data_IF_557525954351
#
_entry.id   IF_557525954351
#
_cell.length_a   1.000
_cell.length_b   1.000
_cell.length_c   1.000
_cell.angle_alpha   90.00
_cell.angle_beta   90.00
_cell.angle_gamma   90.00
#
_symmetry.space_group_name_H-M   'P 1'
#
loop_
_entity.id
_entity.type
_entity.pdbx_description
1 polymer ?
#
# COMPACT_ATOMS: atom_id res chain seq x y z
N UNK A 1 9.32 15.22 -15.99
CA UNK A 1 8.65 15.20 -14.82
C UNK A 1 10.07 15.86 -13.32
N UNK A 2 11.28 15.89 -13.25
CA UNK A 2 11.74 16.44 -12.02
C UNK A 2 11.38 18.04 -11.64
N UNK A 3 11.09 18.67 -12.59
CA UNK A 3 10.31 19.83 -12.12
C UNK A 3 8.78 20.03 -11.33
N UNK A 4 8.38 19.30 -11.46
CA UNK A 4 7.19 18.54 -11.33
C UNK A 4 7.09 18.23 -9.79
N UNK A 5 7.80 17.05 -9.61
CA UNK A 5 8.19 16.87 -8.09
C UNK A 5 8.76 17.70 -7.29
N UNK A 6 9.86 18.72 -7.77
CA UNK A 6 10.07 19.75 -6.66
C UNK A 6 8.88 20.64 -6.24
N UNK A 7 7.73 21.05 -7.22
CA UNK A 7 6.79 21.73 -6.81
C UNK A 7 5.88 20.52 -5.66
N UNK A 8 5.59 19.64 -5.84
CA UNK A 8 4.68 18.50 -5.41
C UNK A 8 5.14 18.20 -4.32
N UNK A 9 6.75 17.65 -3.68
CA UNK A 9 7.58 18.03 -2.50
C UNK A 9 7.10 19.21 -1.46
N UNK A 10 6.89 20.30 -1.74
CA UNK A 10 6.18 21.36 -0.96
C UNK A 10 5.18 21.76 -0.93
N UNK A 11 4.28 20.37 -1.43
CA UNK A 11 3.00 20.57 -1.30
C UNK A 11 2.92 19.10 -0.11
N UNK A 12 2.31 19.80 1.12
CA UNK A 12 1.77 18.44 2.36
C UNK A 12 0.91 17.13 2.19
N UNK A 13 0.37 17.12 0.70
CA UNK A 13 -0.23 15.82 0.42
C UNK A 13 0.57 14.94 -0.44
N UNK A 14 1.99 15.40 -0.54
CA UNK A 14 2.34 14.79 -1.92
C UNK A 14 3.14 13.79 -0.58
N UNK A 15 3.17 11.88 -1.03
CA UNK A 15 3.39 10.92 -0.45
C UNK A 15 4.58 10.20 -1.76
N UNK A 16 6.25 10.25 -0.76
CA UNK A 16 7.23 9.63 -1.68
C UNK A 16 7.03 7.80 -1.47
N UNK A 17 7.25 7.42 -2.29
CA UNK A 17 7.53 6.03 -2.10
C UNK A 17 8.76 5.56 -2.83
N UNK A 18 8.84 4.27 -2.42
CA UNK A 18 10.32 3.42 -2.49
C UNK A 18 10.23 2.79 -3.97
N UNK A 19 9.21 2.32 -3.98
CA UNK A 19 8.93 1.80 -5.65
C UNK A 19 7.58 1.97 -6.02
N UNK A 20 7.28 2.13 -7.41
CA UNK A 20 6.13 2.74 -8.23
C UNK A 20 4.67 1.50 -7.92
N UNK A 21 4.67 0.57 -7.73
CA UNK A 21 4.15 -0.61 -7.33
C UNK A 21 3.54 -0.09 -5.59
N UNK A 22 4.50 0.21 -4.68
CA UNK A 22 3.80 0.74 -3.31
C UNK A 22 3.08 1.90 -3.25
N UNK A 23 3.50 3.11 -4.55
CA UNK A 23 3.19 4.34 -4.87
C UNK A 23 1.54 3.78 -5.36
N UNK A 24 0.96 3.17 -5.81
CA UNK A 24 -0.44 3.32 -6.45
C UNK A 24 -0.96 2.35 -5.62
N UNK A 25 -0.28 1.13 -4.51
CA UNK A 25 -1.12 0.68 -3.59
C UNK A 25 -1.49 1.52 -2.46
N UNK A 26 -0.11 2.88 -2.04
CA UNK A 26 -0.81 4.12 -1.44
C UNK A 26 -2.16 4.55 -1.83
N UNK A 27 -1.75 5.27 -3.00
CA UNK A 27 -2.78 5.75 -3.63
C UNK A 27 -4.77 5.32 -4.31
N UNK A 28 -4.29 3.92 -3.80
CA UNK A 28 -5.33 2.87 -4.06
C UNK A 28 -6.65 2.68 -2.49
N UNK A 29 -5.26 2.95 -1.13
CA UNK A 29 -5.78 2.93 0.12
C UNK A 29 -6.31 4.28 0.59
N UNK A 30 -5.41 5.50 -0.24
CA UNK A 30 -6.37 6.63 -0.14
C UNK A 30 -7.68 7.13 -0.74
N UNK A 31 -7.97 6.44 -1.95
CA UNK A 31 -9.06 6.27 -2.45
C UNK A 31 -10.23 5.65 -2.07
N UNK A 32 -9.89 4.49 -1.31
CA UNK A 32 -10.79 3.69 -0.66
C UNK A 32 -11.16 4.39 0.46
N UNK A 33 -10.50 5.74 0.99
CA UNK A 33 -11.34 6.24 1.87
C UNK A 33 -11.87 7.31 1.77
N UNK A 34 -11.98 7.83 0.01
CA UNK A 34 -12.78 8.51 -0.42
C UNK A 34 -11.95 10.02 -1.12
N UNK A 35 -10.98 10.02 -0.92
CA UNK A 35 -9.30 10.51 -2.32
C UNK A 35 -9.89 10.49 -3.51
N UNK A 36 -9.69 11.45 -4.06
CA UNK A 36 -9.18 11.36 -5.55
C UNK A 36 -7.17 11.60 -5.44
N UNK A 37 -6.91 10.43 -6.20
CA UNK A 37 -5.45 10.47 -6.27
C UNK A 37 -5.02 10.45 -7.48
N UNK A 38 -3.54 11.07 -7.56
CA UNK A 38 -2.32 10.94 -8.83
C UNK A 38 -1.75 10.21 -8.49
N UNK A 39 -1.06 9.45 -9.37
CA UNK A 39 0.28 8.64 -9.21
C UNK A 39 1.41 8.91 -10.13
N UNK A 40 2.37 9.55 -10.23
CA UNK A 40 3.69 10.17 -10.83
C UNK A 40 4.89 8.86 -10.87
N UNK A 41 5.06 8.78 -11.86
CA UNK A 41 6.62 7.72 -12.09
C UNK A 41 7.05 7.94 -13.63
N UNK A 42 8.21 7.72 -13.52
CA UNK A 42 8.81 7.09 -15.15
C UNK A 42 8.53 5.93 -16.14
N UNK A 43 7.88 5.96 -17.36
CA UNK A 43 8.29 4.40 -17.90
C UNK A 43 9.11 3.07 -17.55
N UNK A 44 9.95 3.61 -17.09
CA UNK A 44 10.73 2.33 -16.34
C UNK A 44 10.04 1.53 -15.48
N UNK A 45 9.17 2.18 -14.57
CA UNK A 45 8.15 1.98 -13.31
C UNK A 45 7.32 0.57 -13.71
N UNK A 46 6.62 0.74 -15.21
CA UNK A 46 5.59 0.24 -15.69
C UNK A 46 5.66 -1.52 -15.00
N UNK A 47 6.75 -2.20 -15.47
CA UNK A 47 7.19 -3.32 -14.77
C UNK A 47 6.33 -3.43 -13.33
N UNK A 48 7.17 -2.80 -12.32
CA UNK A 48 6.53 -2.75 -10.94
C UNK A 48 5.47 -2.60 -10.85
N UNK A 49 4.66 -2.02 -11.72
CA UNK A 49 2.90 -1.86 -11.65
C UNK A 49 2.03 -2.99 -11.80
N UNK A 50 2.64 -3.89 -13.18
CA UNK A 50 1.95 -4.83 -13.66
C UNK A 50 1.15 -5.49 -12.31
N UNK A 51 1.85 -6.18 -11.34
CA UNK A 51 0.87 -7.12 -10.46
C UNK A 51 0.15 -5.92 -9.51
N UNK A 52 0.31 -4.89 -9.51
CA UNK A 52 -0.51 -4.08 -8.55
C UNK A 52 -1.73 -3.94 -9.50
N UNK A 53 -1.72 -3.03 -10.79
CA UNK A 53 -2.77 -2.73 -11.86
C UNK A 53 -3.78 -3.82 -12.23
N UNK A 54 -3.12 -5.67 -12.42
CA UNK A 54 -3.89 -6.54 -12.81
C UNK A 54 -4.26 -6.92 -11.86
N UNK A 55 -4.19 -6.91 -10.52
CA UNK A 55 -4.20 -8.23 -9.30
C UNK A 55 -4.89 -7.09 -7.94
N UNK A 56 -4.43 -5.62 -8.19
CA UNK A 56 -5.74 -4.39 -6.80
C UNK A 56 -6.28 -3.58 -7.57
N UNK A 57 -6.20 -3.08 -8.79
CA UNK A 57 -6.62 -2.05 -8.92
C UNK A 57 -7.57 -2.52 -10.10
N UNK A 58 -7.33 -3.14 -10.97
CA UNK A 58 -8.73 -4.39 -12.12
C UNK A 58 -9.74 -4.95 -11.37
N UNK A 59 -9.42 -5.63 -10.28
CA UNK A 59 -10.28 -6.85 -9.48
C UNK A 59 -11.25 -5.91 -9.03
N UNK A 60 -10.78 -4.99 -7.84
CA UNK A 60 -11.38 -4.05 -7.10
C UNK A 60 -11.95 -2.73 -7.46
N UNK A 61 -11.59 -2.91 -8.77
CA UNK A 61 -12.24 -1.46 -9.44
C UNK A 61 -11.79 -0.37 -8.80
N UNK A 62 -10.37 -0.28 -8.83
CA UNK A 62 -9.57 1.21 -8.14
C UNK A 62 -9.44 1.92 -9.18
N UNK A 63 -10.44 3.30 -9.57
CA UNK A 63 -9.08 4.00 -10.06
C UNK A 63 -8.12 5.13 -9.56
N UNK A 64 -7.13 5.19 -10.61
CA UNK A 64 -5.77 5.78 -10.37
C UNK A 64 -5.32 6.45 -11.66
N UNK A 65 -5.13 7.93 -11.61
CA UNK A 65 -4.73 9.17 -12.69
C UNK A 65 -3.07 8.61 -12.21
N UNK A 66 -2.88 8.41 -13.77
CA UNK A 66 -0.95 7.84 -13.87
C UNK A 66 -0.44 8.56 -14.79
N UNK A 67 0.75 9.53 -13.93
CA UNK A 67 1.28 10.12 -15.13
C UNK A 67 2.68 9.72 -15.27
N UNK A 68 3.32 9.74 -15.94
CA UNK A 68 4.27 8.65 -16.55
C UNK A 68 4.81 9.47 -17.52
N UNK A 69 6.46 9.87 -17.16
CA UNK A 69 7.41 10.64 -17.49
C UNK A 69 7.82 9.15 -18.90
N UNK A 70 7.65 9.50 -20.21
CA UNK A 70 8.22 8.35 -21.44
C UNK A 70 9.82 8.98 -21.58
N UNK A 71 10.53 8.27 -21.05
CA UNK A 71 12.37 8.21 -21.01
C UNK A 71 12.14 7.27 -22.43
N UNK A 72 13.39 7.68 -23.51
CA UNK A 72 13.47 6.58 -25.00
C UNK A 72 11.83 6.65 -25.73
N UNK A 73 11.03 7.51 -25.75
CA UNK A 73 10.36 7.84 -26.94
C UNK A 73 10.95 7.51 -28.20
N UNK A 74 10.06 6.74 -29.14
CA UNK A 74 10.46 6.34 -30.39
C UNK A 74 10.72 8.09 -31.14
N UNK A 75 11.67 8.14 -31.74
CA UNK A 75 12.19 9.11 -32.53
C UNK A 75 12.97 10.46 -31.86
N UNK A 76 13.21 10.29 -30.59
CA UNK A 76 13.22 11.47 -29.68
C UNK A 76 14.87 10.82 -29.13
N UNK A 77 15.62 11.80 -29.17
CA UNK A 77 17.21 10.75 -29.08
C UNK A 77 17.07 11.27 -27.37
N UNK A 78 17.72 10.20 -26.92
CA UNK A 78 17.40 9.98 -24.91
C UNK A 78 18.94 8.49 -24.45
N UNK A 79 19.25 8.69 -23.40
CA UNK A 79 20.31 7.58 -23.25
C UNK A 79 19.91 6.24 -23.58
N UNK A 80 21.02 5.19 -24.08
CA UNK A 80 20.60 3.98 -24.97
C UNK A 80 20.10 3.40 -23.97
N UNK A 81 19.72 3.61 -22.37
CA UNK A 81 19.36 2.41 -21.36
C UNK A 81 17.68 2.29 -21.04
N UNK A 82 17.25 3.93 -21.86
CA UNK A 82 15.46 3.93 -22.00
C UNK A 82 15.25 3.50 -23.44
N UNK A 83 16.10 2.99 -24.57
CA UNK A 83 15.35 2.73 -25.76
C UNK A 83 14.36 1.63 -25.61
N UNK A 84 14.94 0.67 -25.26
CA UNK A 84 13.91 -0.43 -24.96
C UNK A 84 12.92 -0.34 -24.40
N UNK A 85 12.68 1.07 -23.57
CA UNK A 85 11.73 0.73 -22.32
C UNK A 85 10.46 1.24 -22.92
N UNK A 86 11.16 2.88 -23.35
CA UNK A 86 10.72 3.72 -24.34
C UNK A 86 9.70 3.16 -25.62
N UNK A 87 10.15 1.93 -26.65
CA UNK A 87 9.25 1.56 -27.74
C UNK A 87 8.01 0.97 -26.60
N UNK A 88 8.47 -0.59 -25.95
CA UNK A 88 7.28 -0.73 -25.56
C UNK A 88 6.26 -0.04 -24.78
N UNK A 89 6.32 1.10 -24.17
CA UNK A 89 5.88 1.73 -23.06
C UNK A 89 4.08 1.88 -23.62
N UNK A 90 3.77 2.38 -24.76
CA UNK A 90 2.06 2.12 -25.49
C UNK A 90 1.57 1.21 -25.15
N UNK A 91 2.83 -0.14 -25.98
CA UNK A 91 2.00 -1.43 -25.72
C UNK A 91 1.93 -1.98 -24.29
N UNK A 92 2.87 -1.96 -23.54
CA UNK A 92 2.44 -2.47 -21.96
C UNK A 92 0.83 -2.00 -21.88
N UNK A 93 0.75 -0.26 -21.61
CA UNK A 93 -0.26 0.08 -21.13
C UNK A 93 -1.47 -0.59 -22.15
N UNK A 94 -1.77 -0.59 -23.28
CA UNK A 94 -2.59 -1.34 -23.97
C UNK A 94 -2.70 -2.56 -23.60
N UNK A 95 -2.16 -3.86 -23.33
CA UNK A 95 -1.74 -4.68 -23.00
C UNK A 95 -2.55 -4.66 -21.45
N UNK A 96 -2.01 -4.01 -20.46
CA UNK A 96 -2.94 -3.60 -19.59
C UNK A 96 -4.41 -3.23 -19.43
N UNK A 97 -4.84 -2.96 -20.44
CA UNK A 97 -6.02 -2.58 -20.71
C UNK A 97 -6.02 -1.04 -19.85
N UNK A 98 -4.89 -0.08 -19.96
CA UNK A 98 -5.12 1.09 -18.95
C UNK A 98 -5.33 2.14 -20.56
N UNK A 99 -6.45 2.93 -20.68
CA UNK A 99 -6.22 4.08 -21.45
C UNK A 99 -5.21 5.10 -20.87
N UNK A 100 -5.07 5.41 -22.39
CA UNK A 100 -3.57 6.60 -22.08
C UNK A 100 -3.66 7.49 -23.24
N UNK A 101 -3.29 8.71 -22.82
CA UNK A 101 -3.11 9.94 -23.74
C UNK A 101 -1.60 10.18 -23.79
N UNK A 102 -1.14 11.12 -24.66
CA UNK A 102 -0.22 12.22 -24.45
C UNK A 102 -0.56 13.36 -24.34
N UNK A 103 -0.31 13.56 -22.57
CA UNK A 103 -0.48 14.88 -22.20
C UNK A 103 -0.16 16.59 -22.72
N UNK A 104 -0.50 17.38 -23.05
CA UNK A 104 -0.23 18.31 -23.83
C UNK A 104 0.13 19.28 -23.36
N UNK A 105 1.35 19.92 -23.96
CA UNK A 105 2.25 21.15 -23.30
C UNK A 105 1.77 22.11 -23.23
N UNK A 106 0.35 22.57 -24.09
CA UNK A 106 -0.55 23.16 -23.49
C UNK A 106 -0.77 23.27 -22.54
N UNK A 107 -1.19 24.46 -21.38
CA UNK A 107 -2.08 24.20 -20.02
C UNK A 107 -3.37 24.09 -19.86
N UNK A 108 -3.96 24.87 -21.23
CA UNK A 108 -5.46 24.80 -20.90
C UNK A 108 -6.15 23.17 -21.43
N UNK A 109 -5.45 22.82 -22.96
CA UNK A 109 -5.65 21.79 -23.10
C UNK A 109 -5.62 20.58 -22.37
N UNK A 110 -4.07 20.76 -21.55
CA UNK A 110 -3.83 19.69 -20.48
C UNK A 110 -4.57 19.47 -19.31
N UNK A 111 -5.12 20.43 -18.95
CA UNK A 111 -6.01 20.48 -17.72
C UNK A 111 -7.37 20.29 -18.24
N UNK A 112 -7.83 20.37 -19.56
CA UNK A 112 -9.53 19.80 -20.24
C UNK A 112 -9.09 18.44 -20.49
N UNK A 113 -7.78 18.03 -20.87
CA UNK A 113 -7.40 16.33 -20.78
C UNK A 113 -7.52 15.71 -19.75
N UNK A 114 -7.04 16.49 -17.99
CA UNK A 114 -7.13 15.70 -17.00
C UNK A 114 -8.41 15.83 -16.15
N UNK A 115 -9.54 16.96 -16.41
CA UNK A 115 -11.06 16.56 -16.18
C UNK A 115 -11.74 15.79 -16.91
N UNK A 116 -11.29 15.28 -18.27
CA UNK A 116 -11.61 14.29 -18.81
C UNK A 116 -11.58 12.84 -18.94
N UNK A 117 -10.25 12.56 -18.01
CA UNK A 117 -9.84 11.48 -17.56
C UNK A 117 -10.48 11.50 -15.92
N UNK A 118 -10.59 12.54 -15.35
CA UNK A 118 -11.11 12.06 -14.35
C UNK A 118 -12.68 11.26 -14.21
N UNK A 119 -13.64 11.91 -15.68
CA UNK A 119 -14.43 12.25 -15.75
C UNK A 119 -14.99 10.33 -16.28
N UNK A 120 -13.79 10.15 -17.16
CA UNK A 120 -14.03 8.60 -17.23
C UNK A 120 -13.48 7.78 -16.32
N UNK A 121 -12.60 7.62 -15.49
CA UNK A 121 -12.00 7.32 -13.83
C UNK A 121 -13.69 6.72 -13.43
N UNK A 122 -13.95 7.82 -13.05
CA UNK A 122 -15.45 7.66 -12.21
C UNK A 122 -16.86 6.81 -13.32
N UNK A 123 -16.68 6.69 -14.15
CA UNK A 123 -17.55 6.40 -15.13
C UNK A 123 -16.99 4.92 -15.01
N UNK A 124 -15.96 4.18 -15.71
CA UNK A 124 -15.33 3.30 -15.58
C UNK A 124 -14.90 2.68 -14.06
N UNK A 125 -14.18 2.69 -13.39
CA UNK A 125 -13.84 2.59 -12.08
C UNK A 125 -12.36 1.89 -12.28
N UNK A 126 -11.77 2.46 -13.78
CA UNK A 126 -10.88 1.87 -13.79
C UNK A 126 -9.56 3.33 -14.04
N UNK A 127 -8.02 2.80 -13.97
CA UNK A 127 -7.41 3.97 -14.27
C UNK A 127 -7.05 4.59 -16.08
N UNK A 128 -6.82 5.42 -15.75
CA UNK A 128 -6.04 6.34 -16.95
C UNK A 128 -4.57 6.41 -16.28
N UNK A 129 -4.12 6.87 -18.28
CA UNK A 129 -2.69 7.23 -17.68
C UNK A 129 -2.44 8.47 -18.51
N UNK A 130 -1.39 9.44 -18.08
CA UNK A 130 -0.56 9.83 -19.13
C UNK A 130 0.57 10.10 -19.57
N UNK A 131 1.15 9.97 -20.61
CA UNK A 131 2.40 10.29 -21.02
C UNK A 131 2.55 11.07 -21.34
N UNK A 132 3.74 11.92 -20.38
CA UNK A 132 4.64 13.02 -20.64
C UNK A 132 6.03 13.30 -20.93
N UNK A 133 5.45 13.98 -21.88
CA UNK A 133 7.43 14.26 -22.68
C UNK A 133 8.79 14.59 -22.37
N UNK A 134 9.80 14.83 -22.87
CA UNK A 134 10.92 15.52 -21.86
C UNK A 134 10.80 16.99 -21.30
N UNK A 135 9.38 17.54 -22.33
CA UNK A 135 9.24 18.94 -22.37
C UNK A 135 8.02 19.12 -21.52
N UNK A 136 7.36 18.53 -21.35
CA UNK A 136 6.08 18.54 -20.47
C UNK A 136 6.06 19.57 -19.55
N UNK A 137 7.07 19.53 -18.85
CA UNK A 137 6.89 20.41 -17.20
C UNK A 137 8.07 21.36 -17.33
N UNK A 138 7.47 22.60 -16.71
CA UNK A 138 9.07 23.48 -16.83
C UNK A 138 9.02 23.82 -15.39
N UNK A 139 10.50 24.13 -14.48
CA UNK A 139 10.92 24.92 -13.56
C UNK A 139 10.32 26.28 -13.41
N UNK A 140 9.42 26.66 -12.30
CA UNK A 140 9.25 28.39 -12.40
C UNK A 140 11.05 28.91 -12.05
N UNK A 141 10.43 30.05 -12.46
CA UNK A 141 11.93 30.72 -12.78
C UNK A 141 12.95 30.99 -11.26
N UNK A 142 12.36 31.10 -10.41
CA UNK A 142 12.98 30.63 -8.78
C UNK A 142 13.39 29.51 -8.30
N UNK A 143 14.59 28.79 -8.56
CA UNK A 143 15.22 27.31 -8.32
C UNK A 143 14.18 27.01 -7.36
N UNK A 144 14.91 25.42 -7.40
CA UNK A 144 14.10 24.63 -6.27
C UNK A 144 15.05 24.97 -5.05
N UNK A 145 14.48 25.33 -4.05
CA UNK A 145 14.94 24.94 -2.68
C UNK A 145 14.63 23.43 -2.92
N UNK A 146 14.94 22.95 -1.96
CA UNK A 146 15.35 21.47 -1.26
C UNK A 146 14.41 21.98 -0.29
N UNK A 147 12.94 21.22 0.11
CA UNK A 147 12.35 21.26 1.19
C UNK A 147 13.29 21.02 2.14
N UNK A 148 13.86 21.07 2.98
CA UNK A 148 14.51 20.25 4.10
C UNK A 148 13.38 19.84 4.78
N UNK A 149 13.45 18.28 4.32
CA UNK A 149 12.57 17.26 4.84
C UNK A 149 13.84 17.07 6.15
N UNK A 150 13.29 17.58 7.25
CA UNK A 150 13.95 17.16 8.55
C UNK A 150 13.49 15.66 8.81
N UNK A 151 14.28 14.72 8.55
CA UNK A 151 13.96 13.75 9.60
C UNK A 151 12.69 13.82 10.21
N UNK A 152 11.80 12.82 10.22
CA UNK A 152 10.58 13.22 11.26
C UNK A 152 11.12 12.80 12.51
N UNK A 153 11.14 13.82 13.77
CA UNK A 153 11.50 13.42 15.16
C UNK A 153 11.08 12.12 15.22
N UNK A 154 12.60 11.41 15.34
CA UNK A 154 12.51 10.72 16.21
C UNK A 154 11.75 10.65 17.53
N UNK A 155 10.37 10.62 17.43
CA UNK A 155 9.85 10.54 18.96
C UNK A 155 10.04 9.43 19.72
N UNK A 156 11.22 9.48 20.85
CA UNK A 156 11.78 8.27 20.94
C UNK A 156 10.15 8.21 22.52
N UNK A 157 9.26 6.96 22.11
CA UNK A 157 8.68 6.39 23.11
C UNK A 157 8.74 4.76 22.67
N UNK A 158 10.56 4.05 22.49
CA UNK A 158 10.36 2.85 22.61
C UNK A 158 9.69 1.59 23.38
N UNK A 159 8.69 1.32 23.71
CA UNK A 159 8.13 0.03 24.19
C UNK A 159 8.52 -1.00 23.37
N UNK A 160 10.09 -1.42 23.85
CA UNK A 160 10.14 -2.55 23.24
C UNK A 160 9.56 -4.27 24.11
N UNK A 161 8.41 -4.73 23.98
CA UNK A 161 8.20 -6.07 24.61
C UNK A 161 8.72 -7.11 24.08
N UNK A 162 10.12 -7.85 24.58
CA UNK A 162 10.63 -9.10 23.87
C UNK A 162 9.82 -10.33 24.37
N UNK A 163 9.59 -10.99 23.72
CA UNK A 163 8.99 -12.43 23.87
C UNK A 163 10.19 -13.55 22.81
N UNK A 164 10.97 -14.23 24.18
CA UNK A 164 11.73 -15.11 23.42
C UNK A 164 10.89 -16.65 23.62
N UNK A 165 10.06 -16.78 23.18
CA UNK A 165 9.13 -17.98 23.46
C UNK A 165 8.98 -18.92 21.80
N UNK A 166 8.89 -20.06 22.26
CA UNK A 166 8.11 -20.98 20.68
C UNK A 166 6.83 -20.29 20.49
N UNK A 167 6.66 -20.44 19.49
CA UNK A 167 4.95 -19.59 18.84
C UNK A 167 4.20 -20.40 19.10
N UNK A 168 3.38 -19.93 20.16
CA UNK A 168 1.72 -21.02 20.68
C UNK A 168 0.78 -20.88 19.41
N UNK A 169 0.54 -20.07 18.62
CA UNK A 169 -0.59 -19.52 18.29
C UNK A 169 -0.45 -19.88 16.69
N UNK A 170 -1.33 -20.85 15.99
CA UNK A 170 -1.38 -20.80 14.38
C UNK A 170 -1.96 -19.70 14.05
N UNK A 171 -2.14 -19.24 12.53
CA UNK A 171 -2.08 -18.08 11.76
C UNK A 171 -4.13 -18.30 12.46
N UNK A 172 -4.68 -18.83 12.39
CA UNK A 172 -6.24 -18.99 12.75
C UNK A 172 -6.33 -18.67 13.97
N UNK A 173 -5.95 -18.86 15.09
CA UNK A 173 -6.03 -18.35 16.39
C UNK A 173 -5.33 -16.49 16.12
N UNK A 174 -4.39 -16.82 16.08
CA UNK A 174 -4.13 -15.49 16.33
C UNK A 174 -4.68 -14.21 14.97
N UNK A 175 -5.55 -14.36 14.21
CA UNK A 175 -6.67 -13.47 13.51
C UNK A 175 -8.29 -13.87 14.45
N UNK A 176 -8.24 -14.79 15.15
CA UNK A 176 -9.24 -14.54 15.90
C UNK A 176 -9.24 -14.35 17.65
N UNK A 177 -7.90 -13.51 17.65
CA UNK A 177 -7.12 -13.06 18.76
C UNK A 177 -7.63 -11.51 18.11
N UNK A 178 -7.24 -11.30 17.34
CA UNK A 178 -6.74 -10.11 16.46
C UNK A 178 -8.41 -9.47 16.28
N UNK A 179 -8.56 -10.19 15.52
CA UNK A 179 -10.70 -10.07 15.55
C UNK A 179 -11.82 -9.50 16.74
N UNK A 180 -11.09 -10.04 17.36
CA UNK A 180 -11.88 -10.29 18.90
C UNK A 180 -11.02 -9.02 20.02
N UNK A 181 -10.12 -7.81 19.44
CA UNK A 181 -9.74 -7.27 19.99
C UNK A 181 -9.72 -6.30 19.20
N UNK A 182 -9.69 -6.11 18.09
CA UNK A 182 -9.94 -4.67 17.40
C UNK A 182 -11.37 -3.90 17.22
N UNK A 183 -11.10 -2.72 17.67
CA UNK A 183 -12.40 -1.98 17.38
C UNK A 183 -13.23 -2.14 16.55
N UNK A 184 -14.66 -1.89 16.93
CA UNK A 184 -15.52 -2.08 15.40
C UNK A 184 -15.68 -0.55 14.79
N UNK A 185 -15.05 -0.17 15.02
CA UNK A 185 -14.16 1.06 14.20
C UNK A 185 -13.18 1.08 13.20
N UNK A 186 -12.98 -0.09 13.57
CA UNK A 186 -11.30 -0.26 12.91
C UNK A 186 -11.49 -0.87 11.62
N UNK A 187 -10.72 0.07 10.44
CA UNK A 187 -10.29 -0.36 9.21
C UNK A 187 -9.22 -1.33 9.17
N UNK A 188 -9.83 -3.05 9.18
CA UNK A 188 -8.68 -4.12 8.30
C UNK A 188 -8.67 -4.69 7.50
N UNK A 189 -7.38 -4.45 7.27
CA UNK A 189 -6.78 -4.81 5.65
C UNK A 189 -6.07 -6.03 5.79
N UNK A 190 -6.24 -7.67 5.25
CA UNK A 190 -5.81 -8.43 5.48
C UNK A 190 -4.88 -9.08 4.10
N UNK A 191 -4.07 -9.27 4.14
CA UNK A 191 -2.86 -9.71 3.04
C UNK A 191 -3.83 -10.90 1.86
N UNK A 192 -2.88 -11.42 1.02
CA UNK A 192 -2.95 -12.36 0.06
C UNK A 192 -3.06 -13.71 0.78
N UNK A 193 -3.26 -14.41 -0.26
CA UNK A 193 -3.42 -15.93 0.21
C UNK A 193 -4.21 -16.91 1.66
N UNK A 194 -3.99 -17.59 1.91
CA UNK A 194 -4.92 -18.05 3.25
C UNK A 194 -5.14 -17.20 4.39
N UNK A 195 -4.40 -15.43 4.56
CA UNK A 195 -4.80 -14.86 5.90
C UNK A 195 -5.96 -14.10 5.26
N UNK A 196 -6.16 -13.30 4.10
CA UNK A 196 -7.49 -13.01 4.21
C UNK A 196 -8.69 -14.08 3.91
N UNK A 197 -8.59 -14.94 3.08
CA UNK A 197 -9.55 -15.97 3.48
C UNK A 197 -10.19 -16.56 4.61
N UNK A 198 -9.14 -17.12 5.52
CA UNK A 198 -9.04 -17.46 6.89
C UNK A 198 -10.14 -15.90 8.23
N UNK A 199 -9.36 -14.74 7.88
CA UNK A 199 -10.64 -13.77 8.35
C UNK A 199 -11.48 -13.68 7.96
N UNK A 200 -11.54 -13.68 6.89
CA UNK A 200 -13.10 -14.07 6.01
C UNK A 200 -14.01 -14.76 7.07
N UNK A 201 -13.47 -16.36 6.94
CA UNK A 201 -14.12 -17.25 7.67
C UNK A 201 -14.77 -16.91 9.20
N UNK A 202 -13.64 -16.24 9.72
CA UNK A 202 -13.26 -15.33 11.01
C UNK A 202 -14.65 -14.75 11.30
N UNK A 203 -14.86 -13.38 10.60
CA UNK A 203 -15.29 -12.17 10.80
C UNK A 203 -15.56 -11.85 9.23
N UNK A 204 -16.72 -11.69 8.78
CA UNK A 204 -17.01 -10.86 7.44
C UNK A 204 -17.82 -9.49 7.98
N UNK A 205 -17.18 -8.29 7.29
CA UNK A 205 -17.61 -7.14 8.06
C UNK A 205 -17.14 -5.83 7.38
N UNK A 206 -18.04 -4.99 6.91
CA UNK A 206 -18.30 -3.56 6.31
C UNK A 206 -16.25 -3.11 6.04
N UNK A 207 -15.74 -2.76 7.53
CA UNK A 207 -14.45 -2.67 7.31
C UNK A 207 -13.71 -3.43 7.03
N UNK A 208 -13.83 -4.74 6.67
CA UNK A 208 -12.56 -5.43 6.59
C UNK A 208 -12.36 -5.70 4.60
N UNK A 209 -11.56 -5.58 4.74
CA UNK A 209 -10.63 -5.84 2.99
C UNK A 209 -9.67 -6.39 3.14
N UNK A 210 -10.59 -7.59 2.46
CA UNK A 210 -9.49 -8.76 1.74
C UNK A 210 -8.64 -8.87 0.63
N UNK A 211 -7.34 -8.58 0.12
CA UNK A 211 -6.55 -9.06 -0.50
C UNK A 211 -6.42 -9.65 -1.55
N UNK A 212 -6.74 -10.28 -2.54
CA UNK A 212 -6.72 -11.39 -3.42
C UNK A 212 -5.89 -11.32 -4.04
N UNK A 213 -4.67 -9.93 -4.26
CA UNK A 213 -3.91 -10.26 -5.55
C UNK A 213 -2.80 -9.21 -4.73
N UNK A 214 -2.02 -9.20 -5.71
CA UNK A 214 -0.75 -8.11 -5.27
C UNK A 214 -0.09 -7.84 -4.02
N UNK A 215 0.29 -8.91 -3.82
CA UNK A 215 1.54 -9.87 -2.10
C UNK A 215 2.42 -8.71 -1.83
N UNK A 216 2.38 -8.33 -0.91
CA UNK A 216 3.43 -6.83 -0.53
C UNK A 216 2.85 -5.57 -0.54
N UNK A 217 1.49 -5.52 -0.80
CA UNK A 217 0.63 -4.36 -0.86
C UNK A 217 -0.10 -3.81 0.03
N UNK A 218 -0.41 -4.72 1.08
CA UNK A 218 -1.43 -4.40 2.13
C UNK A 218 -0.97 -3.61 3.10
N UNK A 219 0.64 -3.45 3.16
CA UNK A 219 0.89 -2.20 4.06
C UNK A 219 0.71 -0.57 3.67
N UNK A 220 1.30 -0.67 2.62
CA UNK A 220 1.39 0.52 1.82
C UNK A 220 -0.57 0.35 1.48
N UNK A 221 -1.68 -0.17 1.12
CA UNK A 221 -2.77 0.53 0.62
C UNK A 221 -3.45 0.66 2.27
N UNK A 222 -3.06 0.00 3.66
CA UNK A 222 -3.22 0.27 4.89
C UNK A 222 -2.69 2.10 5.17
N UNK A 223 -1.25 2.32 5.16
CA UNK A 223 -0.75 3.30 4.84
C UNK A 223 -1.76 4.42 4.17
N UNK A 224 -1.84 4.14 2.72
CA UNK A 224 -2.94 4.81 1.63
C UNK A 224 -4.25 5.16 2.78
N UNK A 225 -4.72 4.40 3.48
CA UNK A 225 -6.24 4.78 4.28
C UNK A 225 -5.63 5.28 5.60
N UNK A 226 -4.89 5.05 6.42
CA UNK A 226 -4.46 5.75 7.63
C UNK A 226 -3.75 7.24 7.34
N UNK A 227 -3.24 7.71 6.09
CA UNK A 227 -3.27 9.18 5.76
C UNK A 227 -4.27 10.17 5.87
N UNK A 228 -5.35 9.23 5.12
CA UNK A 228 -6.79 9.86 4.85
C UNK A 228 -8.10 10.03 5.52
N UNK A 229 -7.58 8.63 6.82
CA UNK A 229 -8.96 8.51 7.68
C UNK A 229 -8.29 9.18 9.35
N UNK A 230 -9.04 9.21 9.79
CA UNK A 230 -9.21 9.12 11.54
C UNK A 230 -9.58 7.87 12.19
N UNK A 231 -9.56 6.88 11.74
CA UNK A 231 -10.49 5.74 11.81
C UNK A 231 -9.29 4.71 11.97
N UNK A 232 -8.78 3.92 13.36
CA UNK A 232 -8.18 2.96 13.40
C UNK A 232 -7.66 2.12 11.90
N UNK A 233 -6.03 2.00 11.42
CA UNK A 233 -6.02 1.58 10.50
C UNK A 233 -5.22 0.11 10.88
N UNK A 234 -5.63 -1.51 10.65
CA UNK A 234 -5.60 -2.55 10.81
C UNK A 234 -4.50 -2.85 9.74
N UNK A 235 -3.14 -3.03 9.38
CA UNK A 235 -2.60 -4.01 8.45
C UNK A 235 -2.58 -5.55 8.53
N UNK A 236 -2.86 -6.63 8.56
CA UNK A 236 -2.44 -7.63 8.68
C UNK A 236 -1.68 -8.47 7.81
N UNK A 237 -0.17 -8.58 7.17
CA UNK A 237 0.73 -9.25 6.77
C UNK A 237 1.51 -10.92 6.66
N UNK A 238 1.47 -11.20 5.87
CA UNK A 238 2.20 -12.82 6.31
C UNK A 238 3.66 -11.48 6.28
N UNK A 239 4.58 -12.52 6.32
CA UNK A 239 6.09 -12.40 6.66
C UNK A 239 6.56 -12.56 5.33
N UNK A 240 6.21 -13.33 4.45
CA UNK A 240 6.66 -13.53 2.93
C UNK A 240 5.89 -12.20 2.00
N UNK A 241 4.98 -11.78 2.40
CA UNK A 241 4.41 -10.60 1.74
C UNK A 241 5.31 -9.19 1.80
N UNK A 242 5.73 -8.92 3.59
CA UNK A 242 6.32 -8.34 3.97
C UNK A 242 7.88 -8.20 3.27
N UNK A 243 7.88 -9.02 3.07
CA UNK A 243 9.40 -8.66 2.36
C UNK A 243 9.27 -8.83 0.74
N UNK A 244 8.66 -8.86 0.40
CA UNK A 244 8.25 -8.58 -1.13
C UNK A 244 8.37 -7.19 -1.29
N UNK A 245 7.88 -6.19 -0.38
CA UNK A 245 7.65 -4.77 0.14
C UNK A 245 8.36 -4.15 0.80
N UNK A 246 9.85 -4.42 1.65
CA UNK A 246 10.31 -4.22 2.70
C UNK A 246 10.41 -2.88 3.00
N UNK A 247 10.49 -2.25 1.73
CA UNK A 247 11.18 -0.91 1.67
C UNK A 247 9.54 -0.04 1.98
N UNK A 248 8.45 -0.26 2.08
CA UNK A 248 6.91 -0.23 2.82
C UNK A 248 7.08 0.14 4.01
N UNK A 249 7.49 -0.29 4.72
CA UNK A 249 8.04 -0.18 6.34
C UNK A 249 8.80 1.68 6.52
N UNK A 250 9.92 1.85 5.24
CA UNK A 250 10.41 2.81 5.38
C UNK A 250 9.77 4.40 5.72
N UNK A 251 8.94 3.92 3.89
CA UNK A 251 7.85 5.19 4.36
C UNK A 251 6.51 4.97 5.09
N UNK A 252 6.19 4.01 5.74
CA UNK A 252 5.38 3.92 6.87
C UNK A 252 5.55 4.88 7.91
N UNK A 253 7.40 4.68 8.21
CA UNK A 253 7.64 5.43 9.03
C UNK A 253 8.29 6.78 8.84
N UNK A 254 8.46 7.26 7.86
CA UNK A 254 8.60 8.66 7.26
C UNK A 254 7.68 9.38 7.96
N UNK A 255 6.10 8.81 6.66
CA UNK A 255 4.94 9.62 6.71
C UNK A 255 4.09 9.21 8.64
N UNK A 256 4.51 8.62 9.40
CA UNK A 256 3.90 8.67 10.99
C UNK A 256 2.96 8.24 11.06
N UNK A 257 1.68 7.72 10.49
CA UNK A 257 0.25 7.81 10.42
C UNK A 257 0.25 7.82 12.37
N UNK A 258 -0.73 8.45 12.81
CA UNK A 258 -0.85 8.18 14.61
C UNK A 258 -1.76 6.98 14.66
N UNK A 259 -2.74 6.36 13.48
CA UNK A 259 -3.88 5.73 13.70
C UNK A 259 -3.52 3.79 13.41
N UNK A 260 -1.93 4.00 12.95
CA UNK A 260 -1.91 2.69 11.95
C UNK A 260 -1.03 1.49 12.69
N UNK A 261 -2.15 0.10 12.64
CA UNK A 261 -1.45 -0.98 13.28
C UNK A 261 -0.75 -2.11 12.78
N UNK A 262 0.41 -2.04 12.17
CA UNK A 262 0.81 -3.21 11.02
C UNK A 262 1.13 -4.60 11.55
N UNK A 263 0.49 -5.39 11.68
CA UNK A 263 0.75 -6.92 12.10
C UNK A 263 1.10 -7.75 10.99
N UNK A 264 2.54 -8.33 11.55
CA UNK A 264 3.01 -9.13 10.99
C UNK A 264 2.82 -10.78 11.06
N UNK A 265 2.10 -11.88 10.48
CA UNK A 265 1.78 -12.87 11.09
C UNK A 265 3.18 -13.70 10.35
N UNK A 266 3.58 -14.48 10.92
CA UNK A 266 5.39 -15.11 10.50
C UNK A 266 5.44 -16.90 11.30
N UNK A 267 4.70 -17.25 10.39
CA UNK A 267 5.34 -19.19 10.00
C UNK A 267 6.74 -19.39 9.33
N UNK A 268 7.49 -18.46 9.16
CA UNK A 268 8.51 -18.48 8.49
C UNK A 268 8.51 -18.95 6.80
N UNK A 269 7.50 -19.13 6.39
CA UNK A 269 7.00 -19.69 5.02
C UNK A 269 5.61 -19.60 4.28
N UNK A 270 5.77 -19.92 2.71
CA UNK A 270 5.25 -18.95 2.28
C UNK A 270 3.70 -20.56 2.33
N UNK A 271 2.85 -20.38 3.29
CA UNK A 271 2.08 -22.01 3.54
C UNK A 271 1.14 -21.86 2.46
N UNK A 272 0.63 -20.44 1.34
CA UNK A 272 -0.51 -20.34 0.64
C UNK A 272 -0.08 -21.14 -0.85
N UNK A 273 1.53 -20.95 -1.12
CA UNK A 273 1.92 -21.61 -2.05
C UNK A 273 2.70 -23.10 -2.27
N UNK A 274 2.44 -23.54 -0.90
CA UNK A 274 2.84 -24.78 -0.86
C UNK A 274 4.43 -24.96 0.77
N UNK A 275 4.32 -24.39 0.89
CA UNK A 275 4.99 -24.25 2.07
C UNK A 275 6.78 -24.00 1.89
N UNK A 276 7.14 -23.46 1.44
CA UNK A 276 8.48 -23.40 0.70
C UNK A 276 9.01 -22.06 1.76
N UNK A 277 9.94 -22.69 2.56
CA UNK A 277 10.94 -22.06 3.10
C UNK A 277 11.61 -20.75 2.39
N UNK A 278 11.01 -19.50 3.41
CA UNK A 278 11.21 -17.88 2.88
C UNK A 278 12.47 -17.11 3.52
N UNK A 279 12.77 -16.11 3.24
CA UNK A 279 13.97 -15.34 4.12
C UNK A 279 13.88 -15.01 5.92
N UNK A 280 12.25 -15.09 5.58
CA UNK A 280 12.20 -14.33 7.53
C UNK A 280 12.59 -14.92 8.34
N UNK A 281 12.96 -15.94 8.43
CA UNK A 281 13.59 -16.17 9.81
C UNK A 281 14.49 -15.96 10.33
N UNK A 282 15.59 -14.83 9.01
CA UNK A 282 16.72 -14.27 9.46
C UNK A 282 16.38 -12.86 9.60
N UNK A 283 15.37 -13.02 9.70
CA UNK A 283 14.49 -11.12 9.32
C UNK A 283 13.40 -10.37 10.72
N UNK A 284 14.72 -9.81 11.54
CA UNK A 284 13.63 -8.88 12.58
C UNK A 284 12.93 -7.76 12.14
N UNK A 285 11.44 -8.42 11.97
CA UNK A 285 10.80 -6.82 11.54
C UNK A 285 10.56 -5.81 12.54
N UNK A 286 10.44 -6.43 13.50
CA UNK A 286 10.89 -5.50 14.81
C UNK A 286 11.67 -4.61 15.16
N UNK A 287 13.14 -4.80 14.28
CA UNK A 287 13.94 -4.13 14.59
C UNK A 287 14.29 -3.52 13.14
N UNK A 288 13.49 -3.92 12.16
CA UNK A 288 13.21 -2.99 10.79
C UNK A 288 12.70 -1.74 11.71
N UNK A 289 11.46 -2.00 11.97
CA UNK A 289 10.00 -1.09 12.40
C UNK A 289 10.45 0.21 12.95
N UNK A 290 11.68 -0.56 14.16
CA UNK A 290 12.39 0.27 14.91
C UNK A 290 13.70 1.46 13.89
N UNK A 291 14.28 0.61 13.03
CA UNK A 291 15.04 1.53 12.08
C UNK A 291 14.23 2.54 11.60
N UNK A 292 13.20 1.84 10.75
CA UNK A 292 12.54 3.16 9.96
C UNK A 292 11.57 4.12 10.61
N UNK A 293 11.49 4.19 11.90
CA UNK A 293 10.74 5.38 13.04
C UNK A 293 9.76 5.10 13.05
N UNK A 294 9.39 3.75 13.19
CA UNK A 294 7.69 3.54 14.07
C UNK A 294 7.54 3.84 15.70
N UNK A 295 6.22 4.01 15.89
CA UNK A 295 6.18 4.86 17.09
C UNK A 295 6.19 3.76 18.38
N UNK A 296 5.89 2.44 18.08
CA UNK A 296 6.29 1.28 18.89
C UNK A 296 6.45 0.24 18.04
N UNK A 297 7.21 -0.78 18.55
CA UNK A 297 7.34 -2.34 18.10
C UNK A 297 7.29 -3.75 19.24
N UNK A 298 6.57 -4.43 18.77
CA UNK A 298 6.62 -5.67 19.78
C UNK A 298 6.88 -7.24 18.96
N UNK A 299 7.87 -7.60 19.76
CA UNK A 299 7.59 -8.95 19.15
C UNK A 299 7.24 -10.07 20.08
N UNK A 300 6.00 -10.83 19.64
CA UNK A 300 5.01 -11.22 19.94
C UNK A 300 5.28 -13.19 19.57
N UNK A 301 4.85 -13.81 20.66
CA UNK A 301 5.41 -15.25 20.54
C UNK A 301 3.98 -15.88 20.88
N UNK A 302 3.03 -15.45 21.68
CA UNK A 302 2.04 -16.50 22.59
C UNK A 302 0.83 -15.03 22.68
N UNK A 303 0.19 -15.85 22.90
CA UNK A 303 -1.94 -15.14 22.92
C UNK A 303 -2.01 -14.05 23.62
N UNK A 304 -1.08 -14.30 24.62
CA UNK A 304 -1.21 -12.87 25.63
C UNK A 304 -0.23 -11.74 25.46
N UNK A 305 0.91 -12.09 25.10
CA UNK A 305 1.78 -11.26 24.57
C UNK A 305 1.33 -10.17 23.28
N UNK A 306 0.34 -11.15 22.05
CA UNK A 306 -0.24 -10.36 21.01
C UNK A 306 -1.52 -9.63 21.48
N UNK A 307 -2.21 -10.01 22.30
CA UNK A 307 -3.03 -9.38 23.64
C UNK A 307 -3.09 -7.93 23.87
N UNK A 308 -1.81 -7.92 24.89
CA UNK A 308 -1.14 -6.98 25.09
C UNK A 308 -0.74 -5.83 24.45
N UNK A 309 0.31 -6.05 23.12
CA UNK A 309 0.38 -5.50 22.57
C UNK A 309 -0.82 -4.79 21.34
N UNK A 310 -1.65 -5.32 21.09
CA UNK A 310 -2.75 -4.84 20.76
C UNK A 310 -3.50 -3.89 21.57
N UNK A 311 -3.82 -3.78 22.89
CA UNK A 311 -4.29 -3.00 23.59
C UNK A 311 -3.32 -1.95 23.48
N UNK A 312 -2.22 -1.97 23.74
CA UNK A 312 -1.43 -0.67 23.90
C UNK A 312 -1.46 -0.15 22.51
N UNK A 313 -1.31 -0.91 21.06
CA UNK A 313 -1.51 -0.40 20.17
C UNK A 313 -2.74 0.54 19.55
N UNK A 314 -3.69 0.29 20.32
CA UNK A 314 -5.25 0.83 19.74
C UNK A 314 -4.98 2.20 21.06
N UNK A 315 -4.29 2.03 21.89
CA UNK A 315 -4.47 3.04 23.34
C UNK A 315 -3.58 4.00 22.98
N UNK A 316 -2.57 4.16 22.29
CA UNK A 316 -1.03 5.38 22.27
C UNK A 316 -1.22 5.34 20.83
N UNK A 317 -0.39 6.40 20.68
CA UNK A 317 -0.20 7.00 19.04
C UNK A 317 0.94 6.24 18.33
N UNK A 318 0.69 5.62 16.91
CA UNK A 318 1.25 4.75 16.07
C UNK A 318 2.21 5.48 15.68
N UNK A 319 2.48 4.82 14.13
CA UNK A 319 2.62 3.78 13.78
C UNK A 319 3.12 2.63 14.82
N UNK A 320 2.54 1.72 14.90
CA UNK A 320 2.94 0.44 15.49
C UNK A 320 3.41 -0.46 14.40
N UNK A 321 4.49 -1.25 14.77
CA UNK A 321 4.39 -3.00 14.20
C UNK A 321 4.21 -4.15 15.59
N UNK A 322 3.50 -4.87 14.87
CA UNK A 322 3.43 -6.07 15.67
C UNK A 322 3.82 -7.58 14.87
N UNK A 323 5.02 -7.93 14.96
CA UNK A 323 5.87 -8.77 14.60
C UNK A 323 5.67 -9.88 15.92
N UNK A 324 4.20 -10.65 15.42
CA UNK A 324 3.77 -12.45 15.90
C UNK A 324 4.39 -13.61 15.12
N UNK A 325 5.46 -14.09 15.75
CA UNK A 325 5.86 -15.27 15.32
C UNK A 325 4.61 -16.09 16.12
N UNK A 326 3.98 -17.37 14.50
CA UNK A 326 3.15 -18.27 14.58
C UNK A 326 3.56 -19.74 14.32
N UNK A 327 2.76 -20.49 14.68
CA UNK A 327 3.20 -22.17 13.95
C UNK A 327 2.64 -22.00 12.69
N UNK A 328 3.58 -22.96 11.73
CA UNK A 328 2.92 -23.37 10.22
C UNK A 328 1.70 -23.99 11.03
N UNK A 329 0.34 -23.94 9.87
CA UNK A 329 -0.58 -24.57 9.70
C UNK A 329 -1.81 -23.54 9.58
N UNK A 330 -2.93 -24.24 8.65
CA UNK A 330 -3.87 -23.30 7.97
C UNK A 330 -5.13 -23.97 8.09
N UNK A 331 -5.81 -23.68 8.66
CA UNK A 331 -7.60 -24.05 8.69
C UNK A 331 -7.62 -25.04 7.13
N UNK A 332 -8.23 -26.12 7.44
CA UNK A 332 -8.62 -27.61 6.58
C UNK A 332 -9.74 -27.15 5.66
N UNK A 333 -10.02 -27.59 4.95
CA UNK A 333 -10.71 -27.18 3.54
C UNK A 333 -11.09 -25.72 3.73
N UNK A 334 -10.28 -24.79 3.92
CA UNK A 334 -11.05 -23.28 4.39
C UNK A 334 -11.47 -22.77 2.57
N UNK A 335 -12.68 -21.87 2.63
CA UNK A 335 -13.49 -21.96 1.93
C UNK A 335 -12.65 -20.33 1.00
N UNK A 336 -13.69 -19.84 0.09
CA UNK A 336 -13.15 -18.69 -0.46
C UNK A 336 -14.46 -17.48 -0.14
N UNK A 337 -14.32 -16.32 -0.44
CA UNK A 337 -14.77 -15.22 0.17
C UNK A 337 -16.26 -15.50 -1.23
N UNK A 338 -17.32 -15.50 -0.56
CA UNK A 338 -18.50 -15.66 -1.66
C UNK A 338 -18.73 -14.30 -2.06
N UNK A 339 -17.81 -12.70 -1.82
CA UNK A 339 -18.17 -11.21 -2.22
C UNK A 339 -16.87 -11.34 -2.96
N UNK A 340 -17.06 -10.64 -4.25
CA UNK A 340 -16.13 -10.58 -5.12
C UNK A 340 -15.50 -9.16 -4.66
N UNK A 341 -14.08 -9.19 -4.79
CA UNK A 341 -13.06 -8.21 -4.58
C UNK A 341 -13.42 -6.39 -4.78
N UNK A 342 -14.42 -6.23 -6.21
CA UNK A 342 -14.91 -4.62 -6.66
C UNK A 342 -16.07 -4.95 -5.28
N UNK A 343 -16.77 -5.61 -4.94
CA UNK A 343 -18.43 -4.84 -4.40
C UNK A 343 -17.35 -5.72 -2.55
N UNK A 344 -16.18 -5.96 -1.82
CA UNK A 344 -15.70 -5.49 -1.02
C UNK A 344 -14.90 -4.10 -1.14
N UNK A 345 -14.44 -3.67 -2.33
CA UNK A 345 -13.80 -2.77 -2.07
C UNK A 345 -14.84 -1.63 -2.19
N UNK A 346 -16.25 -1.61 -2.82
CA UNK A 346 -17.16 -0.51 -2.21
C UNK A 346 -17.50 -0.57 -1.16
N UNK A 347 -18.10 -1.87 -0.40
CA UNK A 347 -18.19 -1.79 1.22
C UNK A 347 -17.33 -1.27 2.33
N UNK A 348 -15.81 -1.46 1.90
CA UNK A 348 -15.15 -1.13 2.89
C UNK A 348 -15.12 0.45 2.57
N UNK A 349 -15.43 0.97 1.04
CA UNK A 349 -15.38 2.36 1.17
C UNK A 349 -16.23 3.10 1.77
N UNK A 350 -17.17 2.54 1.78
CA UNK A 350 -18.61 3.21 2.34
C UNK A 350 -18.36 2.78 3.55
N UNK A 351 -17.95 2.11 4.41
CA UNK A 351 -17.86 2.03 5.73
C UNK A 351 -17.06 2.99 6.27
N UNK A 352 -15.84 3.50 5.55
CA UNK A 352 -14.58 4.32 5.85
C UNK A 352 -15.06 5.93 5.15
N UNK A 353 -16.36 6.14 4.49
CA UNK A 353 -17.07 7.41 4.35
C UNK A 353 -17.08 8.23 5.31
N UNK A 354 -16.97 9.42 5.38
CA UNK A 354 -17.24 10.19 6.55
C UNK A 354 -19.12 10.18 6.97
N UNK A 355 -19.47 9.92 8.66
CA UNK A 355 -21.02 9.91 8.76
C UNK A 355 -21.45 11.08 7.66
N UNK A 356 -22.58 10.94 7.06
CA UNK A 356 -23.15 12.35 6.65
C UNK A 356 -23.36 12.73 7.66
N UNK A 357 -23.07 14.08 7.81
CA UNK A 357 -23.34 15.38 8.65
C UNK A 357 -24.86 15.68 8.74
#
# INVERSE_FOLDING_TARGET
MGPLFAELQAEKEYVSASIEGEALAVAAGAWLSGKETAVFLQNSGLGNLVNVLSSLNRPFGIPSLLFIGWRGQPGVKDEPQHEAMGQITTEMLDLLSVPWKLLSTDQEEAVTQIKQAIEQMRETNYPVAFLAASDTFHSKENGVSRADGGAAPSGTKNTECMEVAEPCLARYEALETLASACPSAAALIATTGKCGRELYSIIDQPQNLYMVGAMGSASAVGLGVALTSDLPTVVVDGDGAALMRLGTMAVVGEQAPENLVHVILDNGCHESTGGQRGAAPNVDFAGIAEACGYGSFHRCASEQSFRDALAHSFRDTGPHLIHLRIKVGSKVNLGRPDIGPFDVARRFREFLAPASA
#
